data_IF_301475130354
#
_entry.id   IF_301475130354
#
_cell.length_a   1.000
_cell.length_b   1.000
_cell.length_c   1.000
_cell.angle_alpha   90.00
_cell.angle_beta   90.00
_cell.angle_gamma   90.00
#
_symmetry.space_group_name_H-M   'P 1'
#
loop_
_entity.id
_entity.type
_entity.pdbx_description
1 polymer ?
#
# COMPACT_ATOMS: atom_id res chain seq x y z
N UNK A 1 4.87 14.87 -14.50
CA UNK A 1 4.18 14.44 -13.72
C UNK A 1 5.21 13.63 -12.70
N UNK A 2 6.42 12.66 -13.37
CA UNK A 2 7.13 11.44 -12.69
C UNK A 2 8.01 12.70 -11.62
N UNK A 3 8.15 13.86 -11.81
CA UNK A 3 8.86 14.83 -10.76
C UNK A 3 8.36 15.47 -9.56
N UNK A 4 6.95 15.10 -9.47
CA UNK A 4 5.78 16.25 -9.03
C UNK A 4 5.60 14.67 -7.48
N UNK A 5 5.49 13.71 -7.94
CA UNK A 5 4.86 12.72 -6.80
C UNK A 5 6.44 12.24 -5.47
N UNK A 6 7.33 12.60 -6.29
CA UNK A 6 8.92 12.50 -5.65
C UNK A 6 8.66 12.77 -4.61
N UNK A 7 8.62 12.19 -3.03
CA UNK A 7 8.70 13.42 -1.92
C UNK A 7 10.15 13.23 -1.58
N UNK A 8 9.82 14.62 -0.93
CA UNK A 8 11.68 14.98 -0.42
C UNK A 8 11.92 14.67 1.16
N UNK A 9 13.17 14.81 1.37
CA UNK A 9 13.30 14.37 2.85
C UNK A 9 12.71 15.42 4.08
N UNK A 10 12.12 15.11 4.77
CA UNK A 10 11.06 15.77 5.69
C UNK A 10 9.74 15.84 5.75
N UNK A 11 9.51 15.12 4.08
CA UNK A 11 7.71 14.43 3.77
C UNK A 11 7.12 13.73 4.35
N UNK A 12 8.24 12.48 5.11
CA UNK A 12 7.96 11.26 6.04
C UNK A 12 8.88 10.91 6.51
N UNK A 13 8.50 10.22 7.74
CA UNK A 13 9.52 9.97 8.78
C UNK A 13 10.14 8.99 8.07
N UNK A 14 11.68 8.64 8.20
CA UNK A 14 12.65 7.99 7.61
C UNK A 14 12.52 6.46 7.70
N UNK A 15 11.51 5.88 8.74
CA UNK A 15 10.81 4.49 9.07
C UNK A 15 10.60 4.05 7.37
N UNK A 16 9.84 5.18 6.61
CA UNK A 16 9.53 4.53 4.93
C UNK A 16 10.21 4.39 4.49
N UNK A 17 11.59 5.32 4.23
CA UNK A 17 12.48 5.31 2.98
C UNK A 17 12.67 3.90 1.94
N UNK A 18 12.95 2.83 2.52
CA UNK A 18 13.04 1.88 1.80
C UNK A 18 11.59 1.70 0.86
N UNK A 19 10.43 2.28 1.07
CA UNK A 19 9.35 1.94 0.54
C UNK A 19 9.30 3.37 -0.56
N UNK A 20 9.58 4.61 -0.19
CA UNK A 20 9.53 5.32 -0.62
C UNK A 20 10.37 5.53 -2.55
N UNK A 21 11.56 5.37 -1.47
CA UNK A 21 12.64 4.51 -2.60
C UNK A 21 12.41 3.59 -4.20
N UNK A 22 11.55 2.77 -4.02
CA UNK A 22 11.12 2.14 -5.16
C UNK A 22 9.88 3.05 -6.10
N UNK A 23 9.73 4.00 -6.05
CA UNK A 23 8.76 4.85 -6.60
C UNK A 23 9.61 5.65 -7.37
N UNK A 24 10.87 6.16 -6.81
CA UNK A 24 12.01 7.15 -7.45
C UNK A 24 11.71 7.15 -8.91
N UNK A 25 11.61 7.96 -9.77
CA UNK A 25 11.98 8.55 -11.14
C UNK A 25 10.92 7.69 -11.92
N UNK A 26 10.00 6.72 -11.03
CA UNK A 26 8.92 5.76 -11.99
C UNK A 26 7.84 6.41 -11.98
N UNK A 27 7.09 5.89 -13.47
CA UNK A 27 5.94 6.39 -13.67
C UNK A 27 4.68 6.19 -12.60
N UNK A 28 4.28 6.57 -11.19
CA UNK A 28 3.28 5.92 -10.50
C UNK A 28 1.76 5.34 -10.97
N UNK A 29 1.34 5.95 -12.20
CA UNK A 29 -0.13 5.13 -12.84
C UNK A 29 0.68 4.04 -13.59
N UNK A 30 1.28 4.07 -14.35
CA UNK A 30 2.00 2.60 -14.71
C UNK A 30 2.40 1.38 -13.41
N UNK A 31 2.99 1.80 -12.39
CA UNK A 31 3.57 1.34 -11.71
C UNK A 31 2.08 0.60 -11.20
N UNK A 32 0.83 0.91 -10.92
CA UNK A 32 -0.13 1.07 -10.19
C UNK A 32 -1.00 -0.26 -11.27
N UNK A 33 -0.71 -0.45 -12.46
CA UNK A 33 -1.27 -1.52 -13.36
C UNK A 33 -0.31 -2.63 -13.31
N UNK A 34 0.88 -2.19 -13.50
CA UNK A 34 1.58 -3.34 -13.24
C UNK A 34 2.00 -4.24 -12.01
N UNK A 35 1.63 -3.37 -10.61
CA UNK A 35 1.52 -3.96 -9.88
C UNK A 35 -0.01 -5.08 -9.64
N UNK A 36 -1.14 -4.68 -10.43
CA UNK A 36 -2.20 -5.51 -10.22
C UNK A 36 -1.85 -6.56 -10.89
N UNK A 37 -1.09 -6.55 -12.32
CA UNK A 37 -0.63 -7.76 -12.88
C UNK A 37 0.25 -8.73 -12.23
N UNK A 38 1.28 -7.82 -11.55
CA UNK A 38 2.29 -8.57 -11.07
C UNK A 38 1.75 -9.50 -9.77
N UNK A 39 0.69 -9.15 -9.07
CA UNK A 39 0.01 -9.49 -8.24
C UNK A 39 -1.02 -10.88 -8.83
N UNK A 40 -1.49 -10.75 -10.14
CA UNK A 40 -2.42 -11.71 -11.18
C UNK A 40 -1.98 -12.88 -11.21
N UNK A 41 0.10 -12.46 -11.35
CA UNK A 41 1.21 -13.74 -11.68
C UNK A 41 1.55 -14.69 -10.45
N UNK A 42 1.77 -13.52 -9.63
CA UNK A 42 1.99 -14.30 -8.52
C UNK A 42 0.99 -15.15 -7.83
N UNK A 43 -0.05 -15.08 -7.82
CA UNK A 43 -1.24 -15.85 -7.09
C UNK A 43 -1.28 -16.81 -8.20
N UNK A 44 -1.31 -16.45 -9.40
CA UNK A 44 -1.70 -17.77 -10.46
C UNK A 44 -0.66 -18.95 -10.55
N UNK A 45 -1.22 -20.30 -10.39
CA UNK A 45 -1.02 -21.36 -10.15
C UNK A 45 -0.08 -22.13 -8.92
N UNK A 46 -0.87 -21.17 -8.29
CA UNK A 46 -0.60 -21.77 -6.41
C UNK A 46 -1.73 -23.11 -6.77
N UNK A 47 -1.15 -23.21 -5.02
CA UNK A 47 -1.97 -24.29 -5.03
C UNK A 47 -3.00 -23.82 -3.13
N UNK A 48 -4.12 -24.34 -2.94
CA UNK A 48 -5.30 -24.02 -2.07
C UNK A 48 -4.41 -23.97 -0.80
N UNK A 49 -3.13 -25.07 -0.34
CA UNK A 49 -2.90 -24.81 1.09
C UNK A 49 -1.43 -23.80 0.70
N UNK A 50 -1.01 -23.39 -0.38
CA UNK A 50 0.12 -22.61 -0.30
C UNK A 50 -0.62 -21.31 0.39
N UNK A 51 -1.69 -20.71 -0.34
CA UNK A 51 -2.59 -19.70 1.20
C UNK A 51 -2.52 -19.93 2.56
N UNK A 52 -2.77 -20.96 3.02
CA UNK A 52 -2.81 -20.85 4.05
C UNK A 52 -1.90 -21.53 5.08
N UNK A 53 -0.38 -21.72 4.40
CA UNK A 53 0.57 -22.47 5.32
C UNK A 53 1.71 -20.91 5.35
N UNK A 54 1.96 -20.81 7.18
CA UNK A 54 3.10 -19.57 6.96
C UNK A 54 3.96 -19.76 7.11
N UNK A 55 5.14 -18.91 6.29
CA UNK A 55 6.31 -19.68 6.50
C UNK A 55 7.63 -19.82 7.82
N UNK A 56 6.40 -19.36 8.86
CA UNK A 56 7.40 -19.94 10.12
C UNK A 56 6.05 -19.80 11.05
N UNK A 57 5.97 -20.12 11.86
CA UNK A 57 4.94 -19.86 13.63
C UNK A 57 5.17 -18.31 13.50
N UNK A 58 3.97 -18.54 13.74
CA UNK A 58 3.41 -16.69 14.40
C UNK A 58 3.98 -15.59 12.96
N UNK A 59 3.83 -16.35 11.94
CA UNK A 59 3.70 -15.45 10.65
C UNK A 59 2.46 -15.34 9.70
N UNK A 60 1.84 -14.30 8.61
CA UNK A 60 0.80 -14.68 8.22
C UNK A 60 0.87 -15.73 7.33
N UNK A 61 -0.17 -16.44 6.88
CA UNK A 61 -0.11 -16.96 5.70
C UNK A 61 -0.14 -15.54 4.24
N UNK A 62 0.13 -16.70 3.57
CA UNK A 62 -0.24 -15.70 1.95
C UNK A 62 -1.07 -14.73 1.87
N UNK A 63 -2.47 -15.55 2.43
CA UNK A 63 -4.21 -14.73 2.39
C UNK A 63 -3.66 -13.39 3.25
N UNK A 64 -3.45 -13.73 4.32
CA UNK A 64 -3.00 -12.52 5.54
C UNK A 64 -1.92 -11.18 5.21
N UNK A 65 -0.85 -11.70 4.52
CA UNK A 65 0.00 -11.20 3.84
C UNK A 65 -0.70 -9.90 3.01
N UNK A 66 -1.59 -10.28 2.24
CA UNK A 66 -2.39 -10.12 0.68
C UNK A 66 -3.18 -9.00 1.40
N UNK A 67 -4.09 -9.65 2.28
CA UNK A 67 -4.79 -8.74 2.94
C UNK A 67 -4.38 -7.72 3.83
N UNK A 68 -3.47 -7.60 4.18
CA UNK A 68 -2.72 -6.87 4.77
C UNK A 68 -2.34 -5.37 3.84
N UNK A 69 -1.69 -6.10 2.98
CA UNK A 69 -1.55 -5.36 1.57
C UNK A 69 -2.50 -4.19 1.58
N UNK A 70 -3.64 -4.69 1.18
CA UNK A 70 -5.01 -4.70 0.67
C UNK A 70 -5.64 -3.48 1.74
N UNK A 71 -5.65 -3.96 3.27
CA UNK A 71 -5.78 -3.11 4.28
C UNK A 71 -5.26 -1.66 4.33
N UNK A 72 -4.01 -2.00 4.28
CA UNK A 72 -2.59 -0.80 4.18
C UNK A 72 -2.69 0.14 3.74
N UNK A 73 -3.33 -0.80 1.72
CA UNK A 73 -3.66 0.33 0.92
C UNK A 73 -4.71 1.30 1.47
N UNK A 74 -6.01 1.11 1.92
CA UNK A 74 -7.16 1.72 2.06
C UNK A 74 -6.76 2.68 2.98
N UNK A 75 -5.98 2.45 4.13
CA UNK A 75 -5.80 3.77 5.49
C UNK A 75 -4.86 4.70 4.74
N UNK A 76 -3.60 4.09 3.39
CA UNK A 76 -2.77 4.81 3.32
C UNK A 76 -3.50 6.18 1.96
N UNK A 77 -4.77 5.34 1.44
CA UNK A 77 -5.52 6.02 0.36
C UNK A 77 -6.40 7.18 0.83
N UNK A 78 -6.97 6.69 1.99
CA UNK A 78 -7.43 7.72 2.97
C UNK A 78 -6.21 8.90 3.55
N UNK A 79 -5.35 8.31 4.65
CA UNK A 79 -4.57 9.41 4.50
C UNK A 79 -3.93 10.45 3.33
N UNK A 80 -3.90 9.88 2.27
CA UNK A 80 -3.54 10.56 0.77
C UNK A 80 -4.76 11.68 0.66
N UNK A 81 -5.81 11.25 0.74
CA UNK A 81 -6.89 12.13 0.31
C UNK A 81 -6.72 13.44 1.57
N UNK A 82 -6.95 12.95 2.76
CA UNK A 82 -7.56 13.57 3.57
C UNK A 82 -5.97 14.74 3.74
N UNK A 83 -4.51 14.21 3.25
CA UNK A 83 -3.92 15.47 3.59
C UNK A 83 -3.89 16.65 2.04
N UNK A 84 -4.17 15.84 1.20
CA UNK A 84 -4.60 16.54 -0.27
C UNK A 84 -5.82 17.50 0.02
N UNK A 85 -6.48 17.53 0.54
CA UNK A 85 -7.67 18.14 1.06
C UNK A 85 -7.06 19.11 2.41
N UNK A 86 -6.05 18.92 2.81
CA UNK A 86 -5.52 20.29 3.64
C UNK A 86 -6.03 19.81 5.29
N UNK A 87 -6.10 18.73 5.63
CA UNK A 87 -6.50 18.11 7.29
C UNK A 87 -5.59 18.72 7.99
N UNK A 88 -6.25 19.38 9.16
CA UNK A 88 -5.46 19.63 10.17
C UNK A 88 -5.25 19.04 11.59
N UNK A 89 -6.26 18.10 11.35
CA UNK A 89 -6.54 17.49 12.37
C UNK A 89 -5.11 16.45 12.48
N UNK A 90 -4.52 15.64 13.70
CA UNK A 90 -3.94 14.52 13.67
C UNK A 90 -4.40 13.00 13.19
N UNK A 91 -3.97 12.70 12.19
CA UNK A 91 -4.70 11.03 11.23
C UNK A 91 -3.64 10.07 12.16
N UNK A 92 -4.34 9.31 12.96
CA UNK A 92 -4.24 8.39 13.89
C UNK A 92 -3.51 7.00 12.92
N UNK A 93 -2.09 6.50 13.37
CA UNK A 93 -1.74 5.44 13.40
C UNK A 93 -2.47 4.03 13.56
N UNK A 94 -2.23 2.89 13.12
CA UNK A 94 -2.71 1.81 13.11
C UNK A 94 -1.89 0.56 13.44
N UNK A 95 -2.31 -0.44 14.34
CA UNK A 95 -1.55 -1.41 14.86
C UNK A 95 -2.17 -3.03 13.38
N UNK A 96 -0.92 -2.95 12.87
CA UNK A 96 -1.15 -3.95 11.82
C UNK A 96 -1.25 -5.55 11.89
N UNK A 97 -0.79 -6.14 13.15
CA UNK A 97 -0.92 -7.65 13.75
C UNK A 97 -2.51 -7.36 13.96
N UNK A 98 -2.72 -6.69 14.86
CA UNK A 98 -4.06 -6.37 15.62
C UNK A 98 -5.42 -6.40 14.20
N UNK A 99 -4.74 -5.42 13.37
CA UNK A 99 -5.98 -5.34 11.76
C UNK A 99 -6.02 -6.94 11.51
N UNK A 100 -5.02 -7.46 11.08
CA UNK A 100 -4.70 -8.81 10.45
C UNK A 100 -5.66 -9.78 11.15
N UNK A 101 -5.04 -9.91 12.57
CA UNK A 101 -5.88 -11.09 13.44
C UNK A 101 -7.42 -10.47 13.43
N UNK A 102 -7.60 -9.51 13.08
CA UNK A 102 -9.11 -9.65 13.08
C UNK A 102 -10.14 -9.46 11.50
N UNK A 103 -8.99 -9.48 10.50
CA UNK A 103 -9.92 -9.65 9.27
C UNK A 103 -10.45 -10.80 8.76
N UNK A 104 -9.83 -11.69 9.42
CA UNK A 104 -10.25 -13.13 8.97
C UNK A 104 -9.77 -14.06 7.85
N UNK A 105 -8.61 -12.72 6.94
CA UNK A 105 -8.51 -13.47 5.75
C UNK A 105 -8.24 -14.18 5.40
N UNK A 106 -7.54 -15.48 5.73
CA UNK A 106 -7.96 -16.95 5.13
C UNK A 106 -9.41 -17.67 5.05
N UNK A 107 -10.66 -16.60 5.44
CA UNK A 107 -11.96 -17.43 5.02
C UNK A 107 -12.01 -16.98 3.82
N UNK A 108 -11.59 -15.50 3.86
CA UNK A 108 -11.94 -15.26 2.28
C UNK A 108 -11.47 -15.32 1.00
N UNK A 109 -12.46 -16.37 -0.41
CA UNK A 109 -11.30 -16.53 -1.52
C UNK A 109 -10.60 -15.49 -2.03
N UNK A 110 -9.50 -16.20 -2.31
CA UNK A 110 -8.24 -15.88 -3.15
C UNK A 110 -8.54 -14.61 -4.26
N UNK A 111 -9.60 -15.50 -4.90
CA UNK A 111 -10.10 -14.56 -6.10
C UNK A 111 -10.78 -13.28 -5.39
N UNK A 112 -11.29 -13.30 -4.33
CA UNK A 112 -12.57 -11.89 -4.15
C UNK A 112 -11.18 -11.03 -3.06
N UNK A 113 -9.78 -11.68 -2.26
CA UNK A 113 -8.78 -10.79 -2.23
C UNK A 113 -8.43 -10.55 -2.99
N UNK A 114 -8.17 -10.76 -4.50
CA UNK A 114 -7.81 -10.50 -5.85
C UNK A 114 -8.05 -9.00 -6.26
N UNK A 115 -9.74 -9.15 -6.30
CA UNK A 115 -10.41 -8.64 -6.81
C UNK A 115 -10.57 -7.42 -6.18
N UNK A 116 -10.30 -7.23 -4.99
CA UNK A 116 -10.61 -6.07 -4.19
C UNK A 116 -9.00 -5.30 -4.02
N UNK A 117 -8.33 -5.93 -4.05
CA UNK A 117 -6.88 -5.33 -4.65
C UNK A 117 -6.99 -4.72 -5.95
N UNK A 118 -7.34 -5.46 -6.86
CA UNK A 118 -7.83 -4.91 -8.15
C UNK A 118 -8.42 -3.39 -7.89
N UNK A 119 -9.88 -3.38 -7.59
CA UNK A 119 -10.30 -2.00 -7.30
C UNK A 119 -9.94 -1.06 -6.39
N UNK A 120 -8.99 -2.08 -5.18
CA UNK A 120 -8.18 -0.51 -4.26
C UNK A 120 -7.70 0.30 -5.50
N UNK A 121 -6.32 -0.75 -6.16
CA UNK A 121 -5.36 0.31 -7.23
C UNK A 121 -6.59 0.89 -7.62
N UNK A 122 -7.37 0.31 -8.48
CA UNK A 122 -7.92 1.35 -9.74
C UNK A 122 -8.83 2.83 -8.96
N UNK A 123 -9.13 2.44 -8.07
CA UNK A 123 -10.12 3.55 -7.18
C UNK A 123 -8.72 4.83 -6.76
N UNK A 124 -7.46 4.36 -6.15
CA UNK A 124 -6.35 5.49 -6.15
C UNK A 124 -6.38 5.83 -7.46
N UNK A 125 -5.91 5.32 -8.47
CA UNK A 125 -5.72 5.38 -9.60
C UNK A 125 -6.78 7.19 -10.21
N UNK A 126 -7.92 6.30 -9.75
CA UNK A 126 -9.11 6.98 -10.22
C UNK A 126 -9.14 8.69 -9.54
N UNK A 127 -8.35 8.42 -7.78
CA UNK A 127 -8.79 9.46 -7.06
C UNK A 127 -7.26 10.77 -7.89
N UNK A 128 -5.82 9.95 -7.83
CA UNK A 128 -4.99 10.99 -8.03
C UNK A 128 -4.91 11.33 -9.33
N UNK A 129 -6.00 11.15 -10.36
CA UNK A 129 -5.54 11.72 -11.64
C UNK A 129 -6.66 13.23 -11.60
N UNK A 130 -6.99 13.66 -10.50
CA UNK A 130 -7.44 14.64 -10.29
C UNK A 130 -6.73 15.53 -9.27
N UNK A 131 -5.42 15.24 -9.26
CA UNK A 131 -4.42 16.37 -7.99
C UNK A 131 -3.91 16.44 -8.50
N UNK A 132 -3.46 18.16 -8.37
CA UNK A 132 -3.08 19.25 -9.01
C UNK A 132 -1.63 19.11 -7.98
N UNK A 133 -0.70 20.01 -8.59
CA UNK A 133 1.05 19.61 -7.75
C UNK A 133 1.30 20.03 -6.14
N UNK A 134 -0.19 21.39 -5.62
CA UNK A 134 -0.25 21.37 -4.71
C UNK A 134 -0.95 20.53 -3.88
N UNK A 135 -1.81 19.75 -4.29
CA UNK A 135 -2.75 18.72 -3.59
C UNK A 135 -1.70 17.45 -3.18
N UNK A 136 -0.58 17.28 -4.28
CA UNK A 136 0.53 16.24 -3.99
C UNK A 136 1.63 16.59 -2.72
N UNK A 137 1.87 17.97 -3.18
CA UNK A 137 2.64 18.40 -2.09
C UNK A 137 1.92 18.71 -0.86
N UNK A 138 0.98 18.64 -0.04
CA UNK A 138 0.12 19.23 1.35
C UNK A 138 0.40 18.45 2.00
N UNK A 139 0.76 18.33 3.05
CA UNK A 139 1.50 18.48 4.10
C UNK A 139 -0.05 18.40 5.25
N UNK A 140 0.39 17.08 6.35
CA UNK A 140 -0.12 17.46 7.66
C UNK A 140 0.36 16.22 9.06
N UNK A 141 0.03 15.84 9.46
CA UNK A 141 0.36 15.21 10.61
C UNK A 141 0.11 13.90 10.81
N UNK A 142 0.39 12.41 10.49
CA UNK A 142 0.22 11.26 10.78
C UNK A 142 0.61 10.65 11.68
N UNK A 143 0.35 9.96 13.07
CA UNK A 143 0.53 9.48 13.63
C UNK A 143 1.38 10.21 14.62
N UNK A 144 1.60 11.26 14.83
CA UNK A 144 2.39 12.00 14.93
C UNK A 144 3.79 12.78 14.23
N UNK A 145 3.63 12.19 13.05
CA UNK A 145 4.96 12.29 12.47
C UNK A 145 4.49 13.44 11.00
N UNK A 146 5.51 14.15 10.78
CA UNK A 146 4.94 14.53 9.57
C UNK A 146 4.84 13.90 8.36
N UNK A 147 3.95 14.17 7.03
CA UNK A 147 3.30 13.21 6.03
C UNK A 147 3.16 14.53 5.06
N UNK A 148 3.34 13.99 3.84
CA UNK A 148 2.99 14.97 2.73
C UNK A 148 1.88 13.84 2.03
N UNK A 149 0.80 14.25 1.10
CA UNK A 149 0.13 13.51 0.58
C UNK A 149 0.77 12.80 -1.02
N UNK A 150 2.03 12.94 -1.03
CA UNK A 150 2.65 12.36 -2.22
C UNK A 150 3.69 11.33 -1.33
N UNK A 151 3.46 11.76 -0.15
CA UNK A 151 5.11 10.09 0.64
C UNK A 151 3.97 9.13 0.57
N UNK A 152 2.57 9.84 1.20
CA UNK A 152 1.39 8.18 1.25
C UNK A 152 1.29 7.44 0.03
N UNK A 153 1.05 8.39 -0.90
CA UNK A 153 0.98 7.47 -2.66
C UNK A 153 2.26 6.73 -2.92
N UNK A 154 3.60 7.26 -2.45
CA UNK A 154 5.05 6.58 -2.80
C UNK A 154 5.24 5.10 -2.17
N UNK A 155 4.53 5.23 -0.52
CA UNK A 155 4.47 4.34 0.36
C UNK A 155 3.43 3.19 -0.04
N UNK A 156 2.48 3.58 -0.87
CA UNK A 156 1.34 2.62 -0.88
C UNK A 156 2.26 1.55 -2.34
N UNK A 157 2.93 2.29 -3.14
CA UNK A 157 3.83 1.49 -4.31
C UNK A 157 4.41 0.81 -3.79
N UNK A 158 5.58 1.14 -2.60
CA UNK A 158 7.07 0.46 -2.25
C UNK A 158 6.45 -0.41 -1.05
N UNK A 159 5.24 -0.08 -0.43
CA UNK A 159 4.46 -0.95 0.67
C UNK A 159 4.45 -2.62 -0.02
N UNK A 160 3.90 -2.35 -1.07
CA UNK A 160 3.37 -3.26 -1.91
C UNK A 160 4.26 -4.12 -2.63
N UNK A 161 5.85 -3.34 -3.32
CA UNK A 161 6.84 -4.30 -3.91
C UNK A 161 7.41 -4.59 -2.44
N UNK A 162 7.87 -4.13 -1.31
CA UNK A 162 8.58 -5.11 -0.26
C UNK A 162 7.71 -6.28 -0.15
N UNK A 163 6.32 -5.91 0.48
CA UNK A 163 5.36 -7.45 0.65
C UNK A 163 5.71 -8.55 -0.44
N UNK A 164 5.71 -8.05 -1.55
CA UNK A 164 6.14 -9.31 -2.57
C UNK A 164 7.06 -9.61 -2.93
N UNK A 165 8.20 -8.77 -2.77
CA UNK A 165 9.37 -9.24 -2.47
C UNK A 165 9.44 -10.65 -1.46
N UNK A 166 9.13 -10.51 -0.13
CA UNK A 166 8.46 -10.89 0.87
C UNK A 166 7.85 -12.94 0.32
N UNK A 167 6.99 -12.26 0.00
CA UNK A 167 6.37 -13.67 -0.59
C UNK A 167 7.12 -14.44 -1.63
N UNK A 168 7.69 -13.94 -2.69
CA UNK A 168 9.26 -14.12 -3.59
C UNK A 168 10.17 -15.06 -2.77
N UNK A 169 10.66 -14.41 -1.85
CA UNK A 169 11.62 -15.22 -0.94
C UNK A 169 11.14 -16.33 -0.03
N UNK A 170 9.88 -15.78 0.91
CA UNK A 170 9.84 -17.00 1.64
C UNK A 170 8.83 -17.93 1.79
N UNK A 171 7.39 -17.74 1.22
CA UNK A 171 6.74 -19.02 0.31
C UNK A 171 6.95 -19.44 -0.85
#
# INVERSE_FOLDING_TARGET
>A
MNDTVKPKYGEYDPFYEKYVSYSHGKDIIGLIYAQIDELEDILANKSDDWFLIPYQEGKWTPKELIGHVIDTERIFAFRCLSLARGERGTIPGFDENDYVKMAHFNDIPVKELMEDFRVSRLSLRSMIRHFSERDFMRQGTVNGNVMSSRACLAIIIGHFNHHMDVIKERY
#
